data_IF_539159217888
#
_entry.id   IF_539159217888
#
_cell.length_a   1.000
_cell.length_b   1.000
_cell.length_c   1.000
_cell.angle_alpha   90.00
_cell.angle_beta   90.00
_cell.angle_gamma   90.00
#
_symmetry.space_group_name_H-M   'P 1'
#
loop_
_entity.id
_entity.type
_entity.pdbx_description
1 polymer ?
#
# COMPACT_ATOMS: atom_id res chain seq x y z
N UNK A 1 21.64 -8.13 -16.05
CA UNK A 1 20.06 -7.82 -16.51
C UNK A 1 20.40 -7.85 -17.82
N UNK A 2 19.02 -8.05 -18.81
CA UNK A 2 19.02 -7.89 -20.37
C UNK A 2 17.94 -6.33 -20.37
N UNK A 3 18.81 -5.73 -21.39
CA UNK A 3 17.66 -4.40 -21.32
C UNK A 3 16.61 -3.58 -21.52
N UNK A 4 15.92 -5.29 -21.74
CA UNK A 4 14.48 -5.47 -21.33
C UNK A 4 13.61 -5.34 -20.16
N UNK A 5 14.48 -5.79 -18.89
CA UNK A 5 14.30 -6.44 -17.74
C UNK A 5 13.05 -5.19 -17.01
N UNK A 6 12.30 -5.13 -16.55
CA UNK A 6 11.60 -4.15 -16.20
C UNK A 6 12.29 -4.18 -14.64
N UNK A 7 12.36 -2.84 -13.51
CA UNK A 7 13.15 -2.99 -12.34
C UNK A 7 12.09 -3.25 -11.76
N UNK A 8 10.95 -1.89 -11.46
CA UNK A 8 10.12 -1.33 -10.99
C UNK A 8 8.99 -0.82 -12.07
N UNK A 9 7.86 -1.65 -11.36
CA UNK A 9 6.50 -1.34 -11.65
C UNK A 9 5.61 -0.53 -9.74
N UNK A 10 4.94 0.59 -10.86
CA UNK A 10 4.49 1.31 -9.55
C UNK A 10 2.93 0.72 -9.99
N UNK A 11 1.68 0.69 -8.89
CA UNK A 11 0.85 0.63 -9.28
C UNK A 11 0.01 1.99 -8.21
N UNK A 12 -0.64 2.37 -8.74
CA UNK A 12 -1.47 3.97 -8.33
C UNK A 12 -3.01 3.47 -8.73
N UNK A 13 -3.84 4.00 -7.39
CA UNK A 13 -5.33 4.02 -8.09
C UNK A 13 -5.47 4.82 -7.58
N UNK A 14 -6.93 5.58 -8.76
CA UNK A 14 -7.08 6.98 -8.68
C UNK A 14 -8.88 6.84 -8.87
N UNK A 15 -9.24 7.49 -8.01
CA UNK A 15 -10.51 7.62 -7.69
C UNK A 15 -11.19 9.03 -6.81
N UNK A 16 -11.16 10.24 -8.06
CA UNK A 16 -11.69 11.29 -7.52
C UNK A 16 -10.18 12.18 -7.54
N UNK A 17 -9.09 12.05 -8.00
CA UNK A 17 -7.58 12.05 -7.21
C UNK A 17 -7.50 13.19 -8.25
N UNK A 18 -8.06 14.54 -8.84
CA UNK A 18 -7.55 15.14 -10.24
C UNK A 18 -6.63 16.22 -9.38
N UNK A 19 -6.66 16.58 -7.95
CA UNK A 19 -6.18 17.05 -7.05
C UNK A 19 -4.51 16.73 -7.29
N UNK A 20 -4.24 15.56 -6.45
CA UNK A 20 -3.42 14.99 -6.43
C UNK A 20 -2.52 13.76 -7.51
N UNK A 21 -3.08 13.61 -8.62
CA UNK A 21 -2.97 12.44 -9.36
C UNK A 21 -1.54 12.79 -10.10
N UNK A 22 -1.32 14.14 -10.63
CA UNK A 22 -0.46 14.89 -11.38
C UNK A 22 0.82 14.94 -10.69
N UNK A 23 1.09 15.61 -9.27
CA UNK A 23 2.60 15.75 -8.77
C UNK A 23 2.55 13.69 -7.76
N UNK A 24 1.86 12.86 -8.12
CA UNK A 24 1.99 11.54 -7.83
C UNK A 24 2.75 11.36 -8.30
N UNK A 25 2.28 11.01 -9.96
CA UNK A 25 2.98 11.00 -11.14
C UNK A 25 3.90 11.53 -11.41
N UNK A 26 4.38 13.05 -11.55
CA UNK A 26 5.54 13.52 -12.08
C UNK A 26 6.42 13.28 -11.02
N UNK A 27 6.13 13.01 -9.52
CA UNK A 27 7.13 12.40 -8.80
C UNK A 27 7.88 10.99 -8.51
N UNK A 28 6.58 10.01 -8.72
CA UNK A 28 7.57 8.70 -9.73
C UNK A 28 8.10 8.94 -10.64
N UNK A 29 7.47 9.48 -11.78
CA UNK A 29 8.85 10.17 -13.44
C UNK A 29 10.00 9.71 -12.77
N UNK A 30 10.24 11.61 -12.14
CA UNK A 30 11.56 11.89 -11.43
C UNK A 30 12.29 10.63 -10.69
N UNK A 31 11.78 10.16 -10.18
CA UNK A 31 12.16 8.67 -8.90
C UNK A 31 12.62 7.90 -9.87
N UNK A 32 11.53 7.31 -10.72
CA UNK A 32 12.41 6.06 -11.61
C UNK A 32 13.56 6.51 -12.00
N UNK A 33 13.48 7.75 -12.63
CA UNK A 33 14.43 8.30 -13.60
C UNK A 33 16.39 8.17 -13.34
N UNK A 34 16.26 8.35 -11.44
CA UNK A 34 17.27 8.01 -10.99
C UNK A 34 17.80 6.51 -10.71
N UNK A 35 17.13 5.54 -11.72
CA UNK A 35 17.65 4.26 -11.10
C UNK A 35 18.12 3.67 -12.51
N UNK A 36 18.76 3.16 -12.90
CA UNK A 36 19.41 2.30 -14.07
C UNK A 36 18.36 1.05 -13.95
N UNK A 37 18.27 1.19 -15.19
CA UNK A 37 16.76 0.17 -15.57
C UNK A 37 15.07 0.90 -16.06
N UNK A 38 14.75 -0.06 -16.77
CA UNK A 38 13.23 0.18 -17.15
C UNK A 38 12.63 0.46 -15.94
N UNK A 39 11.24 1.24 -16.14
CA UNK A 39 10.13 1.42 -15.20
C UNK A 39 8.72 1.50 -15.55
N UNK A 40 7.75 1.23 -14.98
CA UNK A 40 6.63 1.42 -15.62
C UNK A 40 5.86 1.37 -14.18
N UNK A 41 4.79 2.83 -14.81
CA UNK A 41 3.40 3.42 -13.97
C UNK A 41 2.44 2.69 -14.66
N UNK A 42 1.85 1.99 -13.40
CA UNK A 42 0.40 1.70 -14.01
C UNK A 42 -0.55 2.43 -13.14
N UNK A 43 -1.45 3.72 -13.40
CA UNK A 43 -2.71 4.45 -13.36
C UNK A 43 -3.78 3.61 -13.52
N UNK A 44 -4.58 3.43 -12.69
CA UNK A 44 -5.96 2.54 -12.80
C UNK A 44 -6.99 3.55 -12.16
N UNK A 45 -7.60 4.37 -13.43
CA UNK A 45 -8.68 5.25 -13.00
C UNK A 45 -9.90 4.48 -12.61
N UNK A 46 -10.61 4.34 -11.81
CA UNK A 46 -11.72 3.63 -11.43
C UNK A 46 -13.07 4.28 -11.13
N UNK A 47 -13.27 5.39 -12.26
CA UNK A 47 -14.67 5.49 -12.71
C UNK A 47 -14.61 7.25 -12.24
N UNK A 48 -13.45 7.67 -11.84
CA UNK A 48 -13.55 9.31 -11.83
C UNK A 48 -14.69 9.93 -12.15
N UNK A 49 -15.30 11.30 -11.47
CA UNK A 49 -16.17 12.13 -12.12
C UNK A 49 -15.82 13.52 -11.90
N UNK A 50 -14.08 13.69 -11.31
CA UNK A 50 -13.74 14.94 -10.83
C UNK A 50 -12.91 15.95 -12.10
N UNK A 51 -12.57 14.80 -12.92
CA UNK A 51 -11.53 15.31 -14.46
C UNK A 51 -9.87 14.52 -14.40
N UNK A 52 -9.33 13.57 -13.14
CA UNK A 52 -9.04 12.64 -12.79
C UNK A 52 -8.56 11.71 -14.28
N UNK A 53 -9.41 11.85 -14.87
CA UNK A 53 -9.42 10.31 -16.23
C UNK A 53 -9.15 11.56 -17.65
N UNK A 54 -9.48 12.75 -17.43
CA UNK A 54 -8.86 13.91 -18.50
C UNK A 54 -7.29 13.79 -18.46
N UNK A 55 -7.36 14.34 -16.80
CA UNK A 55 -5.79 14.38 -16.38
C UNK A 55 -5.05 13.02 -16.50
N UNK A 56 -5.30 12.10 -16.57
CA UNK A 56 -4.37 11.07 -16.46
C UNK A 56 -3.83 10.92 -17.92
N UNK A 57 -5.01 11.31 -19.41
CA UNK A 57 -4.46 10.99 -20.51
C UNK A 57 -3.68 11.89 -20.72
N UNK A 58 -3.43 13.60 -20.45
CA UNK A 58 -2.67 14.08 -21.06
C UNK A 58 -1.27 13.95 -20.04
N UNK A 59 -1.39 13.21 -18.88
CA UNK A 59 0.02 12.71 -18.39
C UNK A 59 0.10 11.35 -19.23
N UNK A 60 -0.23 10.44 -19.70
CA UNK A 60 0.41 9.67 -20.41
C UNK A 60 0.90 10.04 -21.91
N UNK A 61 0.06 11.32 -22.52
CA UNK A 61 0.77 11.89 -23.84
C UNK A 61 1.99 12.04 -23.23
N UNK A 62 2.12 13.06 -21.97
CA UNK A 62 3.43 13.29 -21.37
C UNK A 62 4.59 12.58 -21.55
N UNK A 63 4.34 11.56 -20.44
CA UNK A 63 4.90 9.87 -20.60
C UNK A 63 4.64 8.59 -21.29
N UNK A 64 4.88 8.58 -22.09
CA UNK A 64 4.40 7.26 -22.88
C UNK A 64 4.90 6.18 -22.49
N UNK A 65 6.18 6.41 -22.69
CA UNK A 65 7.85 4.98 -22.32
C UNK A 65 6.45 4.21 -20.65
N UNK A 66 6.49 5.45 -20.24
CA UNK A 66 6.88 4.72 -18.91
C UNK A 66 5.06 5.14 -17.86
N UNK A 67 4.40 5.59 -18.50
CA UNK A 67 3.05 5.62 -17.99
C UNK A 67 2.18 4.60 -18.92
N UNK A 68 1.44 4.26 -17.98
CA UNK A 68 0.12 3.13 -18.46
C UNK A 68 -1.42 2.91 -17.81
N UNK A 69 -1.85 3.69 -18.53
CA UNK A 69 -3.18 3.89 -18.49
C UNK A 69 -4.23 2.87 -18.35
N UNK A 70 -4.77 2.56 -17.15
CA UNK A 70 -5.93 1.62 -16.84
C UNK A 70 -7.52 2.44 -16.48
N UNK A 71 -8.90 2.12 -17.41
CA UNK A 71 -9.89 2.57 -17.17
C UNK A 71 -11.11 2.01 -16.87
N UNK A 72 -11.97 2.40 -15.79
CA UNK A 72 -12.89 2.11 -15.78
C UNK A 72 -14.31 2.94 -15.60
N UNK A 73 -15.38 2.10 -16.12
CA UNK A 73 -16.61 2.95 -16.78
C UNK A 73 -17.41 3.39 -15.08
N UNK A 74 -16.99 2.41 -14.02
CA UNK A 74 -17.73 2.43 -12.70
C UNK A 74 -16.55 2.45 -11.69
N UNK A 75 -16.68 2.84 -10.42
CA UNK A 75 -16.44 2.31 -8.97
C UNK A 75 -16.28 0.95 -8.87
N UNK A 76 -15.19 0.17 -9.09
CA UNK A 76 -15.40 -1.37 -8.53
C UNK A 76 -14.39 -1.83 -7.27
N UNK A 77 -14.15 -0.93 -6.73
CA UNK A 77 -13.59 -0.74 -5.42
C UNK A 77 -11.85 -0.83 -4.99
N UNK A 78 -11.31 -0.92 -4.23
CA UNK A 78 -9.85 -0.87 -4.42
C UNK A 78 -9.48 -2.23 -4.61
N UNK A 79 -9.63 -3.45 -4.53
CA UNK A 79 -9.50 -4.28 -4.76
C UNK A 79 -9.18 -4.87 -5.97
N UNK A 80 -10.50 -5.08 -6.93
CA UNK A 80 -10.63 -5.45 -8.48
C UNK A 80 -9.53 -4.53 -8.99
N UNK A 81 -9.62 -2.77 -8.44
CA UNK A 81 -9.18 -2.17 -9.30
C UNK A 81 -7.24 -1.97 -9.37
N UNK A 82 -7.11 -2.24 -8.31
CA UNK A 82 -5.44 -2.70 -7.82
C UNK A 82 -4.89 -3.99 -8.48
N UNK A 83 -5.77 -5.26 -8.52
CA UNK A 83 -5.42 -6.17 -8.92
C UNK A 83 -5.15 -6.00 -10.62
N UNK A 84 -5.74 -5.39 -10.82
CA UNK A 84 -6.03 -5.38 -12.29
C UNK A 84 -5.05 -4.71 -12.93
N UNK A 85 -4.29 -3.67 -11.96
CA UNK A 85 -3.01 -3.11 -11.84
C UNK A 85 -1.63 -3.75 -11.83
N UNK A 86 -1.61 -4.77 -10.85
CA UNK A 86 -0.73 -5.55 -10.29
C UNK A 86 -0.86 -6.44 -11.52
N UNK A 87 -1.70 -7.11 -12.35
CA UNK A 87 -1.92 -8.01 -12.92
C UNK A 87 -0.95 -7.90 -14.31
N UNK A 88 -0.65 -6.62 -14.32
CA UNK A 88 -0.15 -5.91 -15.66
C UNK A 88 1.56 -5.63 -15.36
N UNK A 89 2.06 -5.40 -13.84
CA UNK A 89 3.26 -5.19 -13.41
C UNK A 89 4.26 -6.65 -13.98
N UNK A 90 5.26 -5.90 -14.88
CA UNK A 90 6.15 -6.45 -15.02
C UNK A 90 7.22 -6.71 -14.20
N UNK A 91 7.94 -5.57 -13.26
CA UNK A 91 9.21 -5.36 -12.60
C UNK A 91 9.39 -6.08 -11.71
N UNK A 92 10.77 -6.56 -11.45
CA UNK A 92 11.36 -7.12 -10.31
C UNK A 92 10.57 -6.80 -8.96
N UNK A 93 10.50 -5.46 -8.36
CA UNK A 93 9.79 -4.72 -7.34
C UNK A 93 8.22 -3.93 -8.01
N UNK A 94 7.74 -4.51 -7.34
CA UNK A 94 6.29 -3.53 -7.60
C UNK A 94 5.73 -3.03 -6.10
N UNK A 95 5.52 -1.63 -6.67
CA UNK A 95 5.46 -0.32 -5.63
C UNK A 95 3.94 -0.23 -5.48
N UNK A 96 3.38 -0.15 -4.43
CA UNK A 96 2.09 0.10 -4.47
C UNK A 96 1.85 1.43 -3.70
N UNK A 97 1.14 2.63 -4.59
CA UNK A 97 1.00 3.93 -4.06
C UNK A 97 -0.02 4.47 -4.29
N UNK A 98 -1.08 5.42 -2.80
CA UNK A 98 -2.28 5.99 -3.31
C UNK A 98 -1.72 7.25 -3.99
N UNK A 99 -3.00 7.62 -4.83
CA UNK A 99 -2.83 9.00 -5.58
C UNK A 99 -2.14 10.10 -4.95
N UNK A 100 -2.29 10.05 -3.62
CA UNK A 100 -2.15 11.05 -2.81
C UNK A 100 -1.17 11.36 -2.15
N UNK A 101 -0.08 9.97 -2.32
CA UNK A 101 1.02 10.18 -1.93
C UNK A 101 2.39 10.03 -2.88
N UNK A 102 3.50 10.53 -2.31
CA UNK A 102 5.03 10.71 -2.91
C UNK A 102 6.05 10.32 -2.50
N UNK A 103 6.96 9.85 -3.51
CA UNK A 103 7.87 8.90 -2.84
C UNK A 103 9.29 9.44 -3.91
N UNK A 104 10.37 9.88 -2.92
CA UNK A 104 11.56 10.28 -3.40
C UNK A 104 12.75 9.44 -3.83
N UNK A 105 13.96 9.32 -4.99
CA UNK A 105 14.56 8.26 -5.06
C UNK A 105 15.16 7.55 -4.04
N UNK A 106 15.91 8.64 -2.74
CA UNK A 106 16.61 8.25 -1.66
C UNK A 106 15.84 7.10 -0.82
N UNK A 107 14.75 7.30 -0.39
CA UNK A 107 13.54 7.02 0.15
C UNK A 107 12.75 5.58 -0.80
N UNK A 108 13.20 5.17 -2.22
CA UNK A 108 12.53 4.08 -2.59
C UNK A 108 13.93 3.28 -2.50
N UNK A 109 15.10 3.90 -3.01
CA UNK A 109 16.22 2.92 -2.99
C UNK A 109 17.02 2.68 -1.32
N UNK A 110 16.21 3.57 0.03
CA UNK A 110 16.13 2.48 0.63
C UNK A 110 15.09 1.49 1.10
N UNK A 111 14.32 1.57 0.80
CA UNK A 111 13.21 0.81 0.64
C UNK A 111 13.76 -0.74 0.08
N UNK A 112 14.11 -0.53 -1.15
CA UNK A 112 14.97 -1.47 -1.92
C UNK A 112 16.27 -2.34 -1.29
N UNK A 113 16.84 -1.21 -0.51
CA UNK A 113 17.99 -2.04 0.04
C UNK A 113 17.56 -2.55 1.02
N UNK A 114 16.15 -2.50 2.07
CA UNK A 114 16.06 -3.11 2.78
C UNK A 114 15.14 -4.58 2.74
N UNK A 115 14.61 -4.37 1.41
CA UNK A 115 14.04 -5.69 1.16
C UNK A 115 14.84 -6.53 0.34
N UNK A 116 16.06 -6.26 0.07
CA UNK A 116 17.43 -6.94 -0.55
C UNK A 116 18.13 -7.38 0.20
N UNK A 117 17.88 -6.88 1.65
CA UNK A 117 18.81 -7.47 2.72
C UNK A 117 19.15 -8.81 3.23
N UNK A 118 17.04 -9.60 2.77
CA UNK A 118 17.16 -10.97 3.48
C UNK A 118 16.00 -11.28 2.44
N UNK A 119 15.90 -12.43 2.24
CA UNK A 119 15.21 -13.30 1.50
C UNK A 119 13.76 -13.62 2.01
N UNK A 120 13.89 -13.08 3.35
CA UNK A 120 12.47 -13.37 4.14
C UNK A 120 11.43 -12.38 4.38
N UNK A 121 12.27 -11.23 3.82
CA UNK A 121 11.79 -9.52 3.70
C UNK A 121 10.11 -10.07 2.48
N UNK A 122 9.00 -10.09 2.78
CA UNK A 122 8.34 -10.00 1.58
C UNK A 122 7.95 -8.26 1.47
N UNK A 123 7.59 -7.35 2.46
CA UNK A 123 7.29 -5.93 2.10
C UNK A 123 7.94 -5.42 2.94
N UNK A 124 8.45 -3.74 2.23
CA UNK A 124 8.57 -3.15 3.34
C UNK A 124 8.55 -1.85 2.88
N UNK A 125 8.01 -1.09 4.05
CA UNK A 125 6.74 0.69 3.78
C UNK A 125 7.72 1.34 4.59
N UNK A 126 7.74 2.28 4.05
CA UNK A 126 8.05 3.63 4.43
C UNK A 126 7.52 4.41 5.82
N UNK A 127 8.21 5.16 6.52
CA UNK A 127 7.89 6.50 7.62
C UNK A 127 6.58 7.45 6.59
N UNK A 128 5.59 7.20 6.92
CA UNK A 128 4.80 8.18 6.37
C UNK A 128 4.48 9.64 7.21
N UNK A 129 4.78 10.48 6.30
CA UNK A 129 4.15 12.13 7.01
C UNK A 129 3.56 12.65 6.24
N UNK A 130 2.62 13.27 6.99
CA UNK A 130 1.52 14.80 6.25
C UNK A 130 2.85 15.80 5.55
N UNK A 131 1.58 16.78 4.60
CA UNK A 131 2.69 17.67 3.88
C UNK A 131 3.06 18.51 5.02
N UNK A 132 2.85 18.75 5.98
CA UNK A 132 3.34 19.89 7.22
C UNK A 132 4.79 19.14 8.23
N UNK A 133 4.62 17.62 7.26
CA UNK A 133 5.93 16.78 8.47
C UNK A 133 5.87 16.48 9.58
N UNK A 134 4.48 16.49 10.18
CA UNK A 134 3.65 15.37 10.94
C UNK A 134 4.04 13.71 10.91
N UNK A 135 4.26 13.40 11.73
CA UNK A 135 4.74 11.87 11.47
C UNK A 135 3.11 11.12 11.73
N UNK A 136 2.51 10.21 10.41
CA UNK A 136 1.63 9.80 10.40
C UNK A 136 1.47 8.41 10.76
N UNK A 137 0.98 7.60 11.77
CA UNK A 137 0.65 6.55 12.03
C UNK A 137 0.22 5.39 11.00
N UNK A 138 1.11 4.98 9.98
CA UNK A 138 1.00 3.82 8.95
C UNK A 138 0.91 2.81 9.39
N UNK A 139 1.45 1.83 10.60
CA UNK A 139 1.90 0.87 11.00
C UNK A 139 0.88 0.22 12.19
N UNK A 140 0.51 -0.79 12.37
CA UNK A 140 0.16 -1.31 13.83
C UNK A 140 -0.13 -2.68 13.96
N UNK A 141 -0.51 -2.99 14.71
CA UNK A 141 -0.54 -4.46 15.24
C UNK A 141 -2.11 -5.25 14.57
N UNK A 142 -2.34 -6.07 14.29
CA UNK A 142 -3.06 -7.12 13.95
C UNK A 142 -4.36 -6.71 14.55
N UNK A 143 -5.67 -5.77 14.09
CA UNK A 143 -7.24 -5.66 14.71
C UNK A 143 -7.75 -6.62 15.13
N UNK A 144 -8.27 -6.37 16.71
CA UNK A 144 -8.77 -7.24 17.64
C UNK A 144 -10.22 -6.27 17.42
N UNK A 145 -11.00 -7.01 17.73
CA UNK A 145 -12.42 -6.01 18.49
C UNK A 145 -12.42 -4.95 19.23
N UNK A 146 -11.20 -5.55 20.69
CA UNK A 146 -11.21 -4.64 21.36
C UNK A 146 -10.01 -3.30 20.92
N UNK A 147 -9.09 -3.59 20.15
CA UNK A 147 -8.21 -2.53 19.38
C UNK A 147 -8.68 -1.52 18.85
N UNK A 148 -10.08 -1.99 17.81
CA UNK A 148 -10.46 -1.63 17.23
C UNK A 148 -10.95 -0.39 17.77
N UNK A 149 -12.12 -0.86 18.85
CA UNK A 149 -12.75 0.14 20.03
C UNK A 149 -12.17 1.27 20.47
N UNK A 150 -10.27 0.84 20.88
CA UNK A 150 -9.37 1.68 21.78
C UNK A 150 -8.88 2.57 20.89
N UNK A 151 -8.62 2.50 19.54
CA UNK A 151 -7.85 2.70 18.25
C UNK A 151 -9.08 4.02 18.08
N UNK A 152 -10.78 3.55 17.99
CA UNK A 152 -11.29 4.48 17.84
C UNK A 152 -11.74 5.76 18.61
N UNK A 153 -11.76 5.27 20.06
CA UNK A 153 -11.90 6.55 21.00
C UNK A 153 -10.27 7.52 20.88
N UNK A 154 -8.78 6.60 20.93
CA UNK A 154 -8.20 7.32 21.05
C UNK A 154 -7.11 7.73 20.09
N UNK A 155 -7.72 7.62 18.49
CA UNK A 155 -6.82 7.87 17.39
C UNK A 155 -6.00 8.95 17.66
N UNK A 156 -6.35 10.65 17.63
CA UNK A 156 -5.68 11.52 17.94
C UNK A 156 -4.49 11.61 19.03
N UNK A 157 -4.52 10.80 19.94
CA UNK A 157 -3.60 10.92 21.06
C UNK A 157 -2.65 10.13 20.94
N UNK A 158 -3.10 8.96 20.04
CA UNK A 158 -1.81 7.87 20.05
C UNK A 158 -0.86 8.06 18.76
N UNK A 159 -1.92 9.06 17.65
CA UNK A 159 -1.16 9.96 16.43
C UNK A 159 -0.12 11.06 17.13
N UNK A 160 -0.15 11.59 18.37
CA UNK A 160 0.36 12.76 18.90
C UNK A 160 1.15 12.23 19.36
N UNK A 161 0.89 10.80 20.57
CA UNK A 161 2.26 10.40 20.81
C UNK A 161 3.34 9.36 20.35
N UNK A 162 2.87 9.04 18.91
CA UNK A 162 3.52 7.98 17.98
C UNK A 162 5.02 8.58 17.54
N UNK A 163 5.93 7.94 17.52
CA UNK A 163 7.28 8.63 17.31
C UNK A 163 7.65 7.34 16.53
N UNK A 164 8.43 7.58 15.42
CA UNK A 164 8.56 6.31 14.04
C UNK A 164 9.92 5.85 15.46
N UNK A 165 10.09 4.67 15.24
CA UNK A 165 11.29 4.05 15.32
C UNK A 165 12.51 4.53 14.79
N UNK A 166 13.80 4.03 15.21
CA UNK A 166 15.11 4.66 15.03
C UNK A 166 15.58 3.76 13.97
N UNK A 167 15.11 2.38 14.47
CA UNK A 167 15.52 1.55 12.88
C UNK A 167 14.41 0.58 12.53
N UNK A 168 14.58 -0.11 11.70
CA UNK A 168 14.08 -0.72 10.85
C UNK A 168 13.41 -2.19 12.02
N UNK A 169 11.94 -1.86 12.20
CA UNK A 169 11.53 -3.36 13.00
C UNK A 169 10.28 -3.62 12.01
N UNK A 170 10.17 -4.98 12.36
CA UNK A 170 9.01 -6.33 11.84
C UNK A 170 7.65 -5.50 12.09
N UNK A 171 6.60 -5.74 11.29
CA UNK A 171 4.90 -4.70 11.72
C UNK A 171 4.02 -6.09 11.58
N UNK A 172 2.99 -5.75 12.40
CA UNK A 172 2.13 -6.97 11.69
C UNK A 172 1.17 -6.78 10.30
N UNK A 173 1.18 -5.24 10.72
CA UNK A 173 0.56 -4.68 9.10
C UNK A 173 0.66 -2.80 8.96
N UNK A 174 0.71 -2.80 7.61
CA UNK A 174 0.61 -1.31 7.08
C UNK A 174 -0.32 -1.03 6.17
N UNK A 175 -0.95 0.01 6.46
CA UNK A 175 -1.78 0.66 5.39
C UNK A 175 -1.06 0.85 3.87
N UNK A 176 -2.13 0.43 2.87
CA UNK A 176 -1.66 0.70 1.77
C UNK A 176 -1.29 1.71 0.78
N UNK A 177 -1.37 2.82 1.49
CA UNK A 177 -0.47 3.99 0.90
C UNK A 177 0.86 4.01 0.01
N UNK A 178 1.46 3.16 0.84
CA UNK A 178 2.83 3.03 0.21
C UNK A 178 3.67 1.92 0.45
N UNK A 179 3.62 0.85 -0.39
CA UNK A 179 4.28 -0.73 -0.08
C UNK A 179 5.32 -0.80 -1.09
N UNK A 180 6.82 -1.76 -0.96
CA UNK A 180 7.30 -1.99 -1.73
C UNK A 180 7.32 -3.50 -1.55
N UNK A 181 7.07 -4.06 -2.58
CA UNK A 181 7.36 -6.09 -3.14
C UNK A 181 7.88 -6.49 -4.00
N UNK A 182 8.47 -7.53 -3.79
CA UNK A 182 9.16 -8.15 -4.57
C UNK A 182 7.75 -8.89 -5.51
N UNK A 183 7.78 -8.77 -6.93
CA UNK A 183 6.77 -9.12 -8.01
C UNK A 183 6.72 -11.06 -7.31
N UNK A 184 8.09 -11.72 -7.21
CA UNK A 184 7.71 -13.54 -6.83
C UNK A 184 6.78 -13.46 -5.41
N UNK A 185 6.81 -12.21 -4.46
CA UNK A 185 6.27 -12.61 -3.30
C UNK A 185 4.38 -11.75 -3.54
N UNK A 186 4.17 -11.14 -4.37
CA UNK A 186 2.84 -11.23 -5.13
C UNK A 186 2.19 -12.66 -5.48
N UNK A 187 3.31 -12.62 -6.52
CA UNK A 187 2.84 -14.30 -7.23
C UNK A 187 2.68 -15.47 -6.07
N UNK A 188 3.48 -15.65 -4.88
CA UNK A 188 3.36 -16.38 -4.01
C UNK A 188 1.89 -16.29 -3.03
N UNK A 189 2.10 -15.05 -3.00
CA UNK A 189 0.55 -14.50 -1.97
C UNK A 189 -0.82 -14.34 -3.00
N UNK A 190 -0.94 -14.41 -3.89
CA UNK A 190 -2.08 -14.44 -4.62
C UNK A 190 -2.56 -12.71 -4.62
N UNK A 191 -3.15 -11.95 -5.04
CA UNK A 191 -4.21 -11.17 -5.39
C UNK A 191 -4.68 -10.63 -4.40
N UNK A 192 -5.26 -9.25 -3.81
CA UNK A 192 -5.96 -8.60 -3.14
C UNK A 192 -7.22 -9.42 -3.32
N UNK A 193 -8.28 -9.84 -1.90
CA UNK A 193 -9.13 -10.54 -2.01
C UNK A 193 -10.42 -9.42 -2.23
N UNK A 194 -10.78 -9.74 -3.02
CA UNK A 194 -11.77 -8.89 -4.33
C UNK A 194 -13.31 -8.77 -3.42
N UNK A 195 -13.30 -9.64 -2.31
CA UNK A 195 -14.71 -9.58 -1.28
C UNK A 195 -14.70 -8.77 -0.53
N UNK A 196 -13.32 -7.85 -0.62
CA UNK A 196 -13.49 -6.82 0.38
C UNK A 196 -13.52 -5.17 -0.76
N UNK A 197 -14.22 -4.58 -0.65
CA UNK A 197 -14.44 -3.98 -1.96
C UNK A 197 -13.53 -2.69 -1.54
N UNK A 198 -13.17 -1.94 -0.26
CA UNK A 198 -12.18 -0.86 0.02
C UNK A 198 -11.87 -1.58 2.02
N UNK A 199 -12.08 -1.59 2.74
CA UNK A 199 -11.25 -1.70 3.64
C UNK A 199 -11.98 -3.23 4.58
N UNK A 200 -11.02 -4.14 5.27
CA UNK A 200 -9.57 -3.81 5.53
C UNK A 200 -8.36 -4.56 4.21
N UNK A 201 -8.57 -4.13 3.05
CA UNK A 201 -7.66 -4.92 2.29
C UNK A 201 -6.80 -5.48 2.44
N UNK A 202 -6.00 -3.95 3.00
CA UNK A 202 -4.74 -3.76 3.61
C UNK A 202 -4.05 -4.82 4.75
N UNK A 203 -5.00 -4.30 5.80
CA UNK A 203 -4.64 -5.87 7.00
C UNK A 203 -4.71 -7.10 6.35
N UNK A 204 -6.33 -7.69 5.64
CA UNK A 204 -6.09 -8.99 4.83
C UNK A 204 -4.88 -9.16 4.04
N UNK A 205 -4.01 -8.21 3.33
CA UNK A 205 -3.29 -8.81 2.20
C UNK A 205 -1.94 -8.79 3.40
N UNK A 206 -1.54 -8.11 4.38
CA UNK A 206 -0.37 -8.40 5.30
C UNK A 206 -0.82 -9.64 6.31
N UNK A 207 -1.79 -9.90 6.39
CA UNK A 207 -1.84 -11.55 7.22
C UNK A 207 -1.77 -12.63 6.35
N UNK A 208 -1.72 -12.34 4.85
CA UNK A 208 -1.69 -13.56 3.62
C UNK A 208 -0.33 -13.51 3.18
N UNK A 209 0.52 -12.35 3.36
CA UNK A 209 2.44 -12.33 3.43
C UNK A 209 2.95 -12.74 4.54
N UNK A 210 2.25 -12.68 5.69
CA UNK A 210 2.76 -13.93 6.81
C UNK A 210 2.24 -14.95 6.96
N UNK A 211 1.37 -15.67 6.16
CA UNK A 211 0.94 -17.10 6.55
C UNK A 211 1.74 -17.41 5.26
N UNK A 212 2.07 -16.75 4.02
CA UNK A 212 3.21 -17.07 3.12
C UNK A 212 4.84 -17.51 3.70
N UNK A 213 4.93 -16.99 5.05
CA UNK A 213 6.31 -16.98 5.32
C UNK A 213 7.39 -15.98 5.28
N UNK A 214 6.56 -14.50 4.43
CA UNK A 214 7.45 -13.37 4.80
C UNK A 214 7.17 -12.42 5.53
N UNK A 215 8.03 -11.42 6.19
CA UNK A 215 8.20 -10.59 6.82
C UNK A 215 7.34 -8.75 6.57
N UNK A 216 7.34 -8.37 7.14
CA UNK A 216 6.54 -6.77 6.41
C UNK A 216 7.39 -6.16 7.43
N UNK A 217 8.22 -5.25 7.02
CA UNK A 217 9.60 -4.37 7.47
C UNK A 217 9.30 -3.10 7.57
N UNK A 218 8.71 -2.13 8.62
CA UNK A 218 8.82 -0.80 8.33
C UNK A 218 10.27 -0.36 8.36
N UNK A 219 10.92 0.68 7.41
CA UNK A 219 11.65 1.30 7.19
C UNK A 219 11.80 3.21 7.82
N UNK A 220 12.22 2.87 8.68
CA UNK A 220 11.73 4.76 9.42
C UNK A 220 12.71 5.63 8.54
N UNK A 221 13.78 5.18 8.09
CA UNK A 221 14.61 6.13 7.35
C UNK A 221 14.25 6.08 5.90
N UNK A 222 13.38 5.35 4.90
CA UNK A 222 12.67 6.31 4.19
C UNK A 222 11.88 6.90 4.73
N UNK A 223 11.21 8.10 3.68
CA UNK A 223 10.19 9.02 4.35
C UNK A 223 9.10 9.35 2.55
N UNK A 224 7.92 8.96 2.91
CA UNK A 224 7.10 9.11 1.79
C UNK A 224 6.43 10.49 2.28
N UNK A 225 5.06 10.73 1.38
CA UNK A 225 4.68 11.94 2.11
C UNK A 225 3.28 11.79 1.86
N UNK A 226 2.13 11.88 2.22
CA UNK A 226 0.59 11.10 2.43
C UNK A 226 -0.34 11.93 2.75
N UNK A 227 -0.71 12.79 1.63
CA UNK A 227 -1.92 14.09 1.85
C UNK A 227 -3.39 13.20 2.24
N UNK A 228 -3.28 11.93 3.36
CA UNK A 228 -4.39 11.25 3.32
C UNK A 228 -5.56 12.39 3.43
N UNK A 229 -6.30 12.14 2.51
CA UNK A 229 -7.72 12.83 2.34
C UNK A 229 -8.46 12.23 3.99
N UNK A 230 -9.25 13.09 5.10
CA UNK A 230 -10.02 12.17 5.87
C UNK A 230 -11.02 11.87 5.72
N UNK A 231 -11.58 11.25 4.53
CA UNK A 231 -12.55 10.44 3.88
C UNK A 231 -13.24 9.54 4.92
N UNK A 232 -12.28 8.94 5.78
CA UNK A 232 -12.90 7.97 6.32
C UNK A 232 -12.82 8.27 8.09
N UNK A 233 -12.50 9.77 8.50
CA UNK A 233 -12.48 10.11 9.90
C UNK A 233 -13.71 11.19 9.90
N UNK A 234 -14.60 11.56 8.96
CA UNK A 234 -16.00 11.97 9.60
C UNK A 234 -16.75 11.31 10.03
N UNK A 235 -17.19 11.47 11.03
CA UNK A 235 -18.55 10.96 12.10
C UNK A 235 -19.79 10.62 10.96
N UNK A 236 -19.71 11.03 9.49
CA UNK A 236 -20.62 10.76 9.41
C UNK A 236 -20.96 9.16 8.93
N UNK A 237 -21.82 8.57 9.78
CA UNK A 237 -22.63 7.37 9.18
C UNK A 237 -23.48 7.14 7.61
N UNK A 238 -22.27 6.75 6.94
CA UNK A 238 -22.31 6.93 5.64
C UNK A 238 -22.53 5.59 5.00
N UNK A 239 -22.79 5.12 3.37
CA UNK A 239 -22.34 3.82 2.79
C UNK A 239 -20.81 3.52 3.20
N UNK A 240 -20.01 4.40 3.06
CA UNK A 240 -18.41 3.67 3.29
C UNK A 240 -18.59 3.14 4.83
N UNK A 241 -19.07 3.76 5.90
CA UNK A 241 -18.84 3.02 7.47
C UNK A 241 -19.70 1.51 7.43
N UNK A 242 -20.45 1.38 6.58
CA UNK A 242 -21.18 0.25 6.49
C UNK A 242 -20.40 -0.90 5.88
N UNK A 243 -19.73 -0.66 4.53
CA UNK A 243 -19.31 -1.19 4.03
C UNK A 243 -17.82 -1.66 4.70
N UNK A 244 -17.06 -0.89 5.40
CA UNK A 244 -16.29 -0.60 6.69
C UNK A 244 -16.74 -1.94 7.18
N UNK A 245 -17.82 -2.04 8.09
CA UNK A 245 -18.04 -2.91 9.24
C UNK A 245 -18.31 -4.18 8.33
N UNK A 246 -18.79 -4.28 7.33
CA UNK A 246 -19.03 -5.83 6.16
C UNK A 246 -17.96 -6.34 6.11
N UNK A 247 -16.88 -5.47 5.62
CA UNK A 247 -15.35 -5.95 5.54
C UNK A 247 -14.57 -6.16 6.57
N UNK A 248 -14.76 -5.75 7.66
CA UNK A 248 -14.15 -6.18 8.75
C UNK A 248 -14.88 -7.41 9.41
N UNK A 249 -16.09 -7.33 9.40
CA UNK A 249 -16.67 -9.10 9.49
C UNK A 249 -16.41 -10.06 8.77
N UNK A 250 -16.03 -10.00 7.74
CA UNK A 250 -15.74 -10.64 6.69
C UNK A 250 -14.44 -11.30 6.65
N UNK A 251 -13.73 -10.12 7.52
CA UNK A 251 -11.94 -10.14 7.83
C UNK A 251 -11.84 -11.20 8.68
N UNK A 252 -12.30 -10.78 9.79
CA UNK A 252 -12.30 -11.92 11.31
C UNK A 252 -13.04 -13.11 10.91
N UNK A 253 -14.36 -13.18 10.63
CA UNK A 253 -14.28 -14.33 9.76
C UNK A 253 -13.88 -15.48 8.72
N UNK A 254 -12.32 -14.71 7.82
CA UNK A 254 -11.53 -15.37 6.73
C UNK A 254 -10.28 -15.66 7.90
N UNK A 255 -10.15 -14.90 8.33
CA UNK A 255 -9.31 -15.24 9.49
C UNK A 255 -9.17 -16.44 11.02
N UNK A 256 -10.66 -16.48 11.16
CA UNK A 256 -10.99 -17.26 12.34
C UNK A 256 -10.24 -16.74 13.64
N UNK A 257 -10.48 -14.99 14.03
CA UNK A 257 -10.01 -14.53 15.22
C UNK A 257 -10.69 -13.42 15.44
N UNK A 258 -10.82 -12.66 16.82
CA UNK A 258 -11.39 -11.36 16.71
C UNK A 258 -11.27 -10.80 18.08
N UNK A 259 -10.69 -12.01 19.22
CA UNK A 259 -10.57 -10.85 20.52
C UNK A 259 -9.31 -11.18 20.63
N UNK A 260 -8.21 -12.29 20.36
CA UNK A 260 -6.67 -12.60 20.16
C UNK A 260 -6.02 -12.99 19.18
N UNK A 261 -5.20 -12.37 19.05
CA UNK A 261 -4.17 -12.18 17.98
C UNK A 261 -3.28 -13.43 17.86
N UNK A 262 -2.98 -14.32 18.78
CA UNK A 262 -2.00 -15.17 19.43
C UNK A 262 -2.59 -16.76 18.95
N UNK A 263 -3.97 -16.71 18.62
CA UNK A 263 -4.34 -17.73 17.82
C UNK A 263 -3.20 -17.40 15.75
N UNK A 264 -3.87 -16.51 15.80
CA UNK A 264 -3.40 -15.72 14.11
C UNK A 264 -2.04 -16.27 13.80
N UNK A 265 -1.82 -15.50 14.52
CA UNK A 265 0.25 -15.39 14.80
C UNK A 265 0.69 -17.26 15.59
N UNK A 266 0.22 -18.30 15.81
CA UNK A 266 0.41 -19.49 15.98
C UNK A 266 0.55 -20.08 14.50
N UNK A 267 0.08 -19.49 13.23
CA UNK A 267 -0.63 -20.12 11.95
C UNK A 267 0.84 -19.24 11.12
N UNK A 268 1.62 -19.29 11.59
CA UNK A 268 2.62 -18.14 10.89
C UNK A 268 3.80 -19.54 10.77
N UNK A 269 4.60 -19.49 9.68
CA UNK A 269 5.66 -20.48 9.63
C UNK A 269 6.42 -19.92 10.80
N UNK A 270 7.17 -21.40 11.35
CA UNK A 270 8.52 -20.69 12.45
C UNK A 270 9.26 -20.55 11.50
N UNK A 271 9.80 -19.56 12.02
CA UNK A 271 11.45 -18.94 10.91
C UNK A 271 12.41 -19.98 11.35
N UNK A 272 12.99 -20.84 10.84
CA UNK A 272 14.16 -21.87 11.00
C UNK A 272 15.21 -20.60 11.25
N UNK A 273 15.69 -21.24 12.31
CA UNK A 273 17.00 -20.86 12.92
C UNK A 273 18.11 -21.12 11.75
N UNK A 274 18.16 -20.24 11.16
CA UNK A 274 19.25 -20.58 9.88
C UNK A 274 20.68 -20.32 10.11
N UNK A 275 21.50 -21.34 11.12
CA UNK A 275 22.48 -21.59 11.19
C UNK A 275 23.46 -21.44 10.29
#
# INVERSE_FOLDING_TARGET
MSSDDVLFSAVILSYNSARYLESCVEALVTCFAGFDGRSEIHVFDNGSRDGSAALLGALTERHPEVLKPHYSAVNTGTTVSRNRALAACRGRYVLVLDSDATIGFDALAQLRTTLDAAPDIGMVVPQLRYPDGRYQLSTDQFPTVTRKLQRFLRLRSLEQAAQAPSAPIDVDYAISACWLLPRAVIEAVGPLDENIFYSPEDVDYCVRVWLAGYRIVFEPRAVAIHDAQELSRGAKLGKFTWRHAQGLLYYFRKHRYCFSRAGLKRRFPRRGASG
#
